data_IF_927221587582
#
_entry.id   IF_927221587582
#
_cell.length_a   1.000
_cell.length_b   1.000
_cell.length_c   1.000
_cell.angle_alpha   90.00
_cell.angle_beta   90.00
_cell.angle_gamma   90.00
#
_symmetry.space_group_name_H-M   'P 1'
#
loop_
_entity.id
_entity.type
_entity.pdbx_description
1 polymer ?
#
# COMPACT_ATOMS: atom_id res chain seq x y z
N UNK A 1 -3.99 -34.54 4.21
CA UNK A 1 -5.00 -35.49 3.83
C UNK A 1 -5.11 -36.07 4.43
N UNK A 2 -3.41 -36.80 4.85
CA UNK A 2 -3.18 -38.09 6.28
C UNK A 2 -3.33 -37.81 7.58
N UNK A 3 -3.55 -36.46 7.64
CA UNK A 3 -3.58 -36.02 9.48
C UNK A 3 -5.31 -36.18 8.99
N UNK A 4 -5.90 -35.89 8.40
CA UNK A 4 -7.65 -35.00 8.45
C UNK A 4 -8.25 -36.48 8.32
N UNK A 5 -7.52 -37.74 7.34
CA UNK A 5 -8.12 -39.49 7.08
C UNK A 5 -8.67 -39.42 6.30
N UNK A 6 -8.66 -38.18 5.87
CA UNK A 6 -9.45 -38.31 3.99
C UNK A 6 -10.86 -38.20 4.19
N UNK A 7 -11.49 -38.49 3.40
CA UNK A 7 -13.15 -38.31 3.69
C UNK A 7 -13.38 -38.61 4.72
N UNK A 8 -14.74 -38.49 5.29
CA UNK A 8 -15.32 -39.18 6.72
C UNK A 8 -16.32 -39.77 5.50
N UNK A 9 -16.35 -41.44 6.11
CA UNK A 9 -17.14 -42.41 5.69
C UNK A 9 -18.55 -42.33 5.89
N UNK A 10 -19.14 -41.21 7.11
CA UNK A 10 -20.15 -41.32 6.97
C UNK A 10 -21.44 -40.52 6.04
N UNK A 11 -20.48 -40.15 5.10
CA UNK A 11 -21.11 -39.77 3.98
C UNK A 11 -21.23 -40.07 2.70
N UNK A 12 -21.07 -41.56 2.43
CA UNK A 12 -20.98 -42.37 1.79
C UNK A 12 -22.59 -42.58 1.35
N UNK A 13 -23.05 -42.89 0.06
CA UNK A 13 -22.22 -42.96 -0.91
C UNK A 13 -21.51 -41.70 -1.75
N UNK A 14 -22.33 -40.92 -1.07
CA UNK A 14 -22.17 -39.34 -1.93
C UNK A 14 -22.74 -38.15 -1.02
N UNK A 15 -22.39 -36.99 -1.30
CA UNK A 15 -22.77 -35.85 -0.52
C UNK A 15 -22.35 -35.49 0.62
N UNK A 16 -22.03 -33.65 0.67
CA UNK A 16 -21.57 -33.60 1.93
C UNK A 16 -19.98 -33.69 2.43
N UNK A 17 -19.37 -34.95 1.36
CA UNK A 17 -18.20 -35.25 1.46
C UNK A 17 -17.05 -34.58 1.76
N UNK A 18 -17.36 -33.17 0.14
CA UNK A 18 -16.52 -32.03 -0.12
C UNK A 18 -16.66 -31.19 1.04
N UNK A 19 -17.72 -30.67 1.45
CA UNK A 19 -18.21 -29.91 2.15
C UNK A 19 -17.37 -30.00 3.71
N UNK A 20 -17.67 -31.55 4.25
CA UNK A 20 -16.99 -31.60 5.16
C UNK A 20 -15.31 -31.71 5.36
N UNK A 21 -14.89 -31.97 4.58
CA UNK A 21 -13.57 -32.17 4.11
C UNK A 21 -12.91 -30.55 4.22
N UNK A 22 -13.58 -30.02 3.61
CA UNK A 22 -13.38 -28.03 4.17
C UNK A 22 -13.62 -27.91 5.60
N UNK A 23 -14.34 -28.27 6.14
CA UNK A 23 -14.19 -27.99 7.47
C UNK A 23 -13.24 -28.98 8.52
N UNK A 24 -12.93 -30.09 8.34
CA UNK A 24 -12.12 -30.50 8.83
C UNK A 24 -10.79 -29.81 8.46
N UNK A 25 -10.43 -29.62 7.30
CA UNK A 25 -8.83 -28.57 6.96
C UNK A 25 -9.65 -27.08 7.76
N UNK A 26 -10.21 -27.06 7.59
CA UNK A 26 -10.13 -25.12 8.45
C UNK A 26 -10.06 -25.88 10.56
N UNK A 27 -10.60 -27.07 10.76
CA UNK A 27 -10.20 -27.09 11.95
C UNK A 27 -9.08 -27.23 12.41
N UNK A 28 -8.33 -27.90 11.63
CA UNK A 28 -7.11 -28.19 11.13
C UNK A 28 -5.63 -27.03 11.42
N UNK A 29 -6.52 -25.95 11.48
CA UNK A 29 -5.47 -24.37 10.91
C UNK A 29 -5.47 -23.80 9.34
N UNK A 30 -5.72 -25.01 8.52
CA UNK A 30 -5.48 -24.50 7.46
C UNK A 30 -6.64 -23.92 6.48
N UNK A 31 -6.15 -23.35 5.12
CA UNK A 31 -6.89 -22.09 4.69
C UNK A 31 -7.37 -23.49 3.74
N UNK A 32 -8.58 -23.03 3.64
CA UNK A 32 -9.62 -23.66 1.97
C UNK A 32 -9.63 -22.21 1.35
N UNK A 33 -9.23 -22.23 -0.11
CA UNK A 33 -9.15 -21.02 -0.81
C UNK A 33 -10.09 -21.59 -2.08
N UNK A 34 -10.56 -20.58 -2.37
CA UNK A 34 -11.14 -20.21 -4.15
C UNK A 34 -10.32 -19.91 -5.02
N UNK A 35 -10.14 -20.90 -6.14
CA UNK A 35 -9.27 -21.14 -7.19
C UNK A 35 -10.35 -20.61 -8.61
N UNK A 36 -10.32 -19.36 -9.23
CA UNK A 36 -11.36 -18.97 -9.85
C UNK A 36 -10.98 -19.43 -11.02
N UNK A 37 -9.73 -20.18 -11.69
CA UNK A 37 -9.02 -19.86 -12.67
C UNK A 37 -8.88 -21.78 -12.97
N UNK A 38 -9.83 -22.20 -12.12
CA UNK A 38 -9.72 -23.74 -11.84
C UNK A 38 -11.57 -23.39 -12.22
N UNK A 39 -11.64 -24.13 -13.70
CA UNK A 39 -13.35 -23.88 -13.77
C UNK A 39 -13.43 -25.67 -14.08
N UNK A 40 -14.25 -25.99 -14.03
CA UNK A 40 -15.39 -27.36 -14.45
C UNK A 40 -16.15 -27.17 -14.57
N UNK A 41 -16.76 -28.17 -15.93
CA UNK A 41 -18.23 -27.77 -16.13
C UNK A 41 -18.85 -28.45 -15.60
N UNK A 42 -19.69 -28.77 -15.27
CA UNK A 42 -21.06 -29.80 -14.38
C UNK A 42 -22.42 -29.39 -14.51
N UNK A 43 -22.28 -30.56 -15.75
CA UNK A 43 -23.49 -31.03 -15.94
C UNK A 43 -24.84 -31.18 -15.16
N UNK A 44 -25.53 -30.80 -14.78
CA UNK A 44 -25.92 -31.00 -13.55
C UNK A 44 -27.49 -32.13 -14.04
N UNK A 45 -27.64 -32.93 -13.05
CA UNK A 45 -28.75 -34.00 -13.37
C UNK A 45 -28.43 -35.21 -14.41
N UNK A 46 -27.46 -34.77 -15.04
CA UNK A 46 -26.50 -36.20 -15.95
C UNK A 46 -26.79 -37.34 -15.39
N UNK A 47 -25.73 -37.37 -14.26
CA UNK A 47 -25.45 -38.54 -13.98
C UNK A 47 -26.34 -39.60 -12.60
N UNK A 48 -26.89 -38.58 -12.20
CA UNK A 48 -27.40 -38.94 -10.91
C UNK A 48 -29.00 -38.23 -10.83
N UNK A 49 -29.75 -37.67 -11.98
CA UNK A 49 -31.00 -37.12 -12.01
C UNK A 49 -30.94 -35.90 -11.23
N UNK A 50 -32.14 -35.39 -10.44
CA UNK A 50 -32.16 -34.62 -9.65
C UNK A 50 -33.42 -34.86 -9.09
N UNK A 51 -33.89 -35.34 -8.50
CA UNK A 51 -34.79 -36.55 -7.65
C UNK A 51 -34.49 -36.75 -6.41
N UNK A 52 -34.55 -35.89 -5.33
CA UNK A 52 -34.23 -35.97 -4.20
C UNK A 52 -35.00 -37.05 -3.23
N UNK A 53 -35.95 -37.41 -3.61
CA UNK A 53 -36.58 -38.26 -3.12
C UNK A 53 -36.28 -40.12 -3.58
N UNK A 54 -35.28 -40.16 -4.92
CA UNK A 54 -34.83 -41.62 -5.31
C UNK A 54 -33.47 -41.18 -5.80
N UNK A 55 -32.97 -42.64 -5.67
CA UNK A 55 -31.90 -42.85 -6.36
C UNK A 55 -30.53 -42.90 -5.47
N UNK A 56 -29.31 -42.27 -6.36
CA UNK A 56 -27.95 -41.33 -5.36
C UNK A 56 -28.38 -40.05 -4.66
N UNK A 57 -29.49 -39.10 -5.37
CA UNK A 57 -30.14 -37.79 -4.92
C UNK A 57 -30.63 -37.96 -3.40
N UNK A 58 -31.32 -39.34 -2.96
CA UNK A 58 -31.93 -39.09 -1.78
C UNK A 58 -31.07 -39.54 -0.79
N UNK A 59 -29.47 -39.50 -0.81
CA UNK A 59 -28.67 -39.61 0.19
C UNK A 59 -28.22 -38.34 0.62
N UNK A 60 -28.46 -37.05 -0.66
CA UNK A 60 -27.79 -35.40 -0.26
C UNK A 60 -28.74 -35.50 1.10
N UNK A 61 -30.15 -35.52 0.87
CA UNK A 61 -31.11 -34.85 2.28
C UNK A 61 -30.46 -35.62 3.78
N UNK A 62 -30.12 -37.35 3.82
CA UNK A 62 -29.72 -37.63 4.47
C UNK A 62 -28.80 -37.03 5.01
N UNK A 63 -27.33 -36.92 4.14
CA UNK A 63 -25.58 -36.81 4.86
C UNK A 63 -25.89 -34.93 5.42
N UNK A 64 -26.55 -34.33 4.37
CA UNK A 64 -27.24 -32.99 5.20
C UNK A 64 -27.48 -33.15 6.51
N UNK A 65 -28.24 -33.90 7.08
CA UNK A 65 -28.87 -33.94 8.52
C UNK A 65 -27.06 -34.60 9.07
N UNK A 66 -26.59 -35.36 8.75
CA UNK A 66 -25.42 -35.87 9.22
C UNK A 66 -24.30 -34.58 9.27
N UNK A 67 -24.25 -34.00 8.25
CA UNK A 67 -23.39 -32.83 8.70
C UNK A 67 -23.80 -31.91 9.16
N UNK A 68 -25.22 -31.56 9.69
CA UNK A 68 -25.49 -30.70 10.33
C UNK A 68 -25.37 -31.18 12.05
N UNK A 69 -25.42 -32.50 12.04
CA UNK A 69 -25.25 -32.93 13.33
C UNK A 69 -23.57 -33.00 13.73
N UNK A 70 -22.87 -33.75 12.95
CA UNK A 70 -21.07 -33.38 13.20
C UNK A 70 -20.99 -31.83 13.26
N UNK A 71 -21.40 -30.94 12.91
CA UNK A 71 -20.64 -29.59 12.42
C UNK A 71 -21.41 -28.59 13.30
N UNK A 72 -22.61 -29.30 13.99
CA UNK A 72 -23.71 -28.37 15.04
C UNK A 72 -22.90 -27.25 15.47
N UNK A 73 -21.99 -27.03 16.53
CA UNK A 73 -21.42 -26.10 17.21
C UNK A 73 -20.83 -25.10 16.13
N UNK A 74 -19.78 -25.58 15.59
CA UNK A 74 -18.85 -24.90 14.11
C UNK A 74 -20.18 -23.82 13.94
N UNK A 75 -21.42 -24.35 13.30
CA UNK A 75 -22.06 -23.81 12.28
C UNK A 75 -22.95 -22.76 13.25
N UNK A 76 -23.51 -23.26 14.02
CA UNK A 76 -23.64 -21.88 14.98
C UNK A 76 -22.76 -20.67 15.71
N UNK A 77 -21.47 -21.13 16.01
CA UNK A 77 -20.54 -19.91 16.79
C UNK A 77 -19.97 -19.34 14.96
N UNK A 78 -19.87 -20.20 13.56
CA UNK A 78 -19.12 -19.34 13.21
C UNK A 78 -19.97 -19.20 11.91
N UNK A 79 -20.84 -19.78 11.44
CA UNK A 79 -21.92 -19.40 10.13
C UNK A 79 -23.23 -19.08 10.09
N UNK A 80 -23.40 -18.40 9.22
CA UNK A 80 -25.26 -17.58 9.01
C UNK A 80 -26.12 -18.68 8.65
N UNK A 81 -26.99 -18.63 9.05
CA UNK A 81 -28.21 -19.51 8.49
C UNK A 81 -27.73 -19.38 7.27
N UNK A 82 -28.50 -20.90 6.41
CA UNK A 82 -29.16 -20.46 4.70
C UNK A 82 -29.73 -19.40 4.44
N UNK A 83 -29.34 -19.05 3.16
CA UNK A 83 -29.94 -17.13 2.71
C UNK A 83 -30.35 -16.52 3.77
N UNK A 84 -29.62 -16.50 4.53
CA UNK A 84 -29.52 -15.27 5.35
C UNK A 84 -28.41 -14.53 5.69
N UNK A 85 -28.18 -13.41 4.69
CA UNK A 85 -27.21 -12.32 4.69
C UNK A 85 -26.11 -12.87 3.43
N UNK A 86 -26.27 -12.80 2.85
CA UNK A 86 -25.22 -13.99 1.79
C UNK A 86 -23.81 -13.17 0.94
N UNK A 87 -24.18 -11.57 1.70
CA UNK A 87 -22.73 -11.12 1.59
C UNK A 87 -21.91 -11.42 2.83
N UNK A 88 -22.33 -11.66 4.28
CA UNK A 88 -21.72 -12.14 5.12
C UNK A 88 -21.07 -13.53 5.52
N UNK A 89 -22.41 -14.74 4.86
CA UNK A 89 -22.56 -15.55 4.96
C UNK A 89 -21.19 -16.05 3.99
N UNK A 90 -20.65 -15.58 3.19
CA UNK A 90 -20.10 -16.67 1.81
C UNK A 90 -18.69 -16.71 3.05
N UNK A 91 -18.11 -15.36 3.31
CA UNK A 91 -16.98 -15.36 4.06
C UNK A 91 -16.61 -16.16 5.47
N UNK A 92 -17.88 -16.34 5.83
CA UNK A 92 -17.92 -16.49 7.56
C UNK A 92 -17.28 -15.06 8.19
N UNK A 93 -18.43 -14.12 7.91
CA UNK A 93 -17.70 -12.80 8.59
C UNK A 93 -18.80 -12.74 9.57
N UNK A 94 -19.51 -13.52 10.05
CA UNK A 94 -20.54 -13.09 11.16
C UNK A 94 -19.66 -12.27 12.66
N UNK A 95 -18.37 -12.93 12.83
CA UNK A 95 -17.75 -12.34 13.86
C UNK A 95 -16.78 -11.10 13.03
N UNK A 96 -16.50 -11.11 11.82
CA UNK A 96 -15.67 -10.40 11.41
C UNK A 96 -15.93 -8.85 11.03
N UNK A 97 -15.61 -7.75 11.45
CA UNK A 97 -15.65 -6.47 11.17
C UNK A 97 -15.63 -6.43 9.71
N UNK A 98 -15.56 -5.67 8.80
CA UNK A 98 -15.82 -5.50 7.41
C UNK A 98 -15.16 -4.13 7.21
N UNK A 99 -14.18 -4.05 6.41
CA UNK A 99 -13.45 -2.81 6.18
C UNK A 99 -14.01 -2.60 4.41
N UNK A 100 -14.19 -1.34 4.26
CA UNK A 100 -14.01 -1.34 2.61
C UNK A 100 -12.93 0.31 2.59
N UNK A 101 -11.53 -0.82 1.67
CA UNK A 101 -10.68 0.44 1.22
C UNK A 101 -10.92 0.27 -0.10
N UNK A 102 -10.86 2.20 -0.19
CA UNK A 102 -10.52 2.55 -2.09
C UNK A 102 -9.06 3.51 -1.92
N UNK A 103 -8.88 2.99 -2.97
CA UNK A 103 -7.61 3.85 -4.01
C UNK A 103 -7.72 4.27 -4.76
N UNK A 104 -6.92 4.61 -5.89
CA UNK A 104 -7.12 4.91 -7.41
C UNK A 104 -6.90 3.87 -8.43
N UNK A 105 -5.94 2.82 -7.75
CA UNK A 105 -5.87 1.52 -8.71
C UNK A 105 -5.15 0.34 -7.48
N UNK A 106 -5.38 -0.79 -7.83
CA UNK A 106 -4.48 -1.64 -7.20
C UNK A 106 -3.05 -1.59 -6.46
N UNK A 107 -2.52 -1.60 -5.56
CA UNK A 107 -1.31 -1.12 -4.94
C UNK A 107 -0.36 -1.75 -5.88
N UNK A 108 0.44 -1.45 -6.18
CA UNK A 108 1.74 -1.51 -7.06
C UNK A 108 2.87 -1.77 -6.35
N UNK A 109 3.16 -2.65 -5.09
CA UNK A 109 3.57 -2.54 -4.27
C UNK A 109 5.24 -2.43 -4.69
N UNK A 110 5.65 -2.96 -5.20
CA UNK A 110 7.06 -2.68 -5.69
C UNK A 110 6.68 -1.57 -6.92
N UNK A 111 6.28 -0.61 -7.12
CA UNK A 111 6.64 0.54 -7.98
C UNK A 111 6.55 1.88 -7.47
N UNK A 112 5.62 2.32 -6.35
CA UNK A 112 5.94 3.28 -5.95
C UNK A 112 4.95 2.88 -4.34
N UNK A 113 6.01 4.35 -3.43
CA UNK A 113 5.68 4.00 -2.12
C UNK A 113 4.54 4.12 -1.54
N UNK A 114 3.55 4.82 -1.93
CA UNK A 114 2.33 4.96 -1.95
C UNK A 114 0.95 3.68 -1.62
N UNK A 115 1.66 2.74 -2.99
CA UNK A 115 1.31 1.71 -3.16
C UNK A 115 1.68 0.94 -2.27
N UNK A 116 3.22 1.04 -2.19
CA UNK A 116 3.47 -0.29 -0.88
C UNK A 116 2.99 0.28 0.22
N UNK A 117 2.73 1.69 0.89
CA UNK A 117 1.85 1.86 2.09
C UNK A 117 0.18 1.09 2.26
N UNK A 118 -0.19 1.71 1.11
CA UNK A 118 -1.89 0.46 1.21
C UNK A 118 -1.41 -0.63 1.39
N UNK A 119 -0.66 -1.08 0.37
CA UNK A 119 -0.37 -2.95 0.35
C UNK A 119 -0.37 -3.47 1.92
N UNK A 120 0.67 -2.60 2.67
CA UNK A 120 0.93 -2.76 4.29
C UNK A 120 -0.12 -2.80 4.88
N UNK A 121 -0.80 -1.63 4.81
CA UNK A 121 -2.48 -1.62 6.04
C UNK A 121 -3.22 -2.68 5.21
N UNK A 122 -3.43 -2.68 4.23
CA UNK A 122 -4.41 -4.00 3.62
C UNK A 122 -3.76 -5.26 4.54
N UNK A 123 -2.49 -5.59 4.46
CA UNK A 123 -1.97 -6.91 5.25
C UNK A 123 -2.21 -6.84 6.56
N UNK A 124 -1.61 -5.50 7.01
CA UNK A 124 -2.33 -5.37 8.69
C UNK A 124 -3.87 -5.40 8.95
N UNK A 125 -5.10 -4.99 8.32
CA UNK A 125 -6.24 -5.32 8.37
C UNK A 125 -6.86 -7.01 7.98
N UNK A 126 -5.98 -7.34 7.46
CA UNK A 126 -6.26 -9.00 6.97
C UNK A 126 -5.72 -9.65 8.36
N UNK A 127 -4.54 -9.44 9.31
CA UNK A 127 -3.90 -9.86 10.25
C UNK A 127 -4.77 -9.70 11.36
N UNK A 128 -5.38 -8.33 11.13
CA UNK A 128 -5.98 -8.36 12.57
C UNK A 128 -7.54 -8.79 12.47
N UNK A 129 -7.73 -9.69 11.34
CA UNK A 129 -8.83 -10.45 11.55
C UNK A 129 -10.21 -9.65 10.67
N UNK A 130 -9.95 -8.40 10.05
CA UNK A 130 -11.12 -7.72 9.28
C UNK A 130 -11.49 -8.75 7.89
N UNK A 131 -12.49 -8.70 7.14
CA UNK A 131 -12.88 -8.78 6.33
C UNK A 131 -12.43 -7.20 5.19
N UNK A 132 -11.81 -7.63 4.69
CA UNK A 132 -11.27 -6.49 3.94
C UNK A 132 -11.94 -6.73 2.15
N UNK A 133 -12.44 -5.40 1.82
CA UNK A 133 -13.17 -5.55 0.75
C UNK A 133 -11.81 -3.93 0.04
N UNK A 134 -11.73 -4.17 -1.35
CA UNK A 134 -10.67 -3.07 -1.88
C UNK A 134 -11.42 -2.81 -3.43
N UNK A 135 -11.69 -1.54 -3.51
CA UNK A 135 -11.81 -0.57 -4.67
C UNK A 135 -11.08 0.34 -5.43
N UNK A 136 -10.14 -0.02 -6.73
CA UNK A 136 -8.76 0.59 -7.08
C UNK A 136 -10.37 1.51 -8.18
N UNK A 137 -9.76 2.59 -7.69
CA UNK A 137 -10.99 4.08 -8.65
C UNK A 137 -11.34 3.67 -9.99
N UNK A 138 -10.27 3.10 -11.00
CA UNK A 138 -10.20 2.66 -11.86
C UNK A 138 -10.67 1.39 -12.56
N UNK A 139 -11.08 0.58 -11.74
CA UNK A 139 -11.73 -0.95 -11.68
C UNK A 139 -11.03 -1.95 -12.14
N UNK A 140 -9.56 -1.43 -12.44
CA UNK A 140 -9.21 -2.85 -13.32
C UNK A 140 -8.45 -3.34 -12.52
N UNK A 141 -8.29 -4.61 -13.05
CA UNK A 141 -7.74 -6.07 -12.81
C UNK A 141 -5.95 -6.22 -13.17
N UNK A 142 -5.38 -5.75 -12.42
CA UNK A 142 -3.93 -5.18 -11.97
C UNK A 142 -2.82 -6.61 -11.28
N UNK A 143 -2.51 -7.34 -13.13
CA UNK A 143 -1.81 -8.59 -12.26
C UNK A 143 -0.39 -8.25 -12.51
N UNK A 144 0.50 -8.48 -11.22
CA UNK A 144 0.01 -10.06 -10.78
C UNK A 144 -0.58 -9.24 -9.00
N UNK A 145 -0.58 -7.92 -9.16
CA UNK A 145 -0.98 -7.53 -7.99
C UNK A 145 -2.40 -7.39 -7.55
N UNK A 146 -3.34 -8.02 -8.46
CA UNK A 146 -4.51 -8.51 -8.01
C UNK A 146 -4.78 -9.78 -7.52
N UNK A 147 -4.09 -10.48 -7.61
CA UNK A 147 -4.17 -12.13 -7.51
C UNK A 147 -3.45 -11.71 -6.38
N UNK A 148 -2.33 -10.99 -5.94
CA UNK A 148 -1.67 -11.08 -4.50
C UNK A 148 -2.41 -11.13 -3.27
N UNK A 149 -3.68 -9.69 -3.49
CA UNK A 149 -4.48 -9.29 -3.15
C UNK A 149 -5.46 -10.56 -2.56
N UNK A 150 -6.05 -11.19 -3.91
CA UNK A 150 -6.96 -12.15 -3.61
C UNK A 150 -6.56 -13.69 -2.87
N UNK A 151 -5.04 -13.59 -3.18
CA UNK A 151 -4.49 -15.03 -1.99
C UNK A 151 -4.26 -14.27 -0.73
N UNK A 152 -4.48 -12.97 -0.28
CA UNK A 152 -3.93 -12.48 0.71
C UNK A 152 -5.28 -12.70 1.70
N UNK A 153 -6.30 -13.00 0.95
CA UNK A 153 -7.76 -12.84 1.80
C UNK A 153 -8.71 -11.61 1.24
N UNK A 154 -8.31 -10.04 0.31
CA UNK A 154 -8.91 -9.02 0.00
C UNK A 154 -9.53 -9.43 -1.16
N UNK A 155 -11.43 -9.11 -0.86
CA UNK A 155 -12.32 -9.48 -1.85
C UNK A 155 -11.90 -7.93 -2.84
N UNK A 156 -11.32 -7.96 -4.03
CA UNK A 156 -11.39 -6.65 -4.78
C UNK A 156 -12.36 -6.80 -5.66
N UNK A 157 -12.95 -5.23 -5.54
CA UNK A 157 -14.31 -5.04 -6.34
C UNK A 157 -13.94 -4.32 -7.51
N UNK A 158 -13.60 -5.58 -9.33
CA UNK A 158 -13.06 -4.34 -10.35
C UNK A 158 -14.14 -5.24 -11.62
N UNK A 159 -13.96 -4.61 -12.81
CA UNK A 159 -14.48 -4.92 -13.92
C UNK A 159 -15.80 -3.99 -14.28
N UNK A 160 -16.56 -4.22 -15.66
CA UNK A 160 -16.93 -2.82 -15.92
C UNK A 160 -18.46 -3.03 -15.36
N UNK A 161 -19.13 -4.32 -14.21
CA UNK A 161 -19.97 -4.10 -13.30
C UNK A 161 -19.66 -3.57 -12.26
N UNK A 162 -18.59 -3.72 -11.69
CA UNK A 162 -18.36 -2.34 -10.28
C UNK A 162 -17.71 -0.77 -10.76
N UNK A 163 -17.73 -1.05 -12.05
CA UNK A 163 -17.60 0.19 -12.29
C UNK A 163 -18.71 1.17 -12.62
N UNK A 164 -19.50 0.28 -13.04
CA UNK A 164 -20.83 1.14 -13.00
C UNK A 164 -21.80 1.10 -12.01
N UNK A 165 -21.58 0.10 -11.23
CA UNK A 165 -22.64 -0.66 -10.43
C UNK A 165 -21.96 -0.53 -9.08
N UNK A 166 -20.62 0.33 -8.32
CA UNK A 166 -20.27 0.20 -7.33
C UNK A 166 -21.04 1.49 -6.25
N UNK A 167 -22.01 2.42 -7.13
CA UNK A 167 -23.12 2.72 -5.58
C UNK A 167 -23.91 1.92 -5.20
N UNK A 168 -24.67 1.54 -6.21
CA UNK A 168 -25.82 0.12 -5.86
C UNK A 168 -24.87 -0.82 -5.07
N UNK A 169 -23.67 -1.46 -5.07
CA UNK A 169 -23.29 -2.50 -4.40
C UNK A 169 -23.30 -1.50 -3.05
N UNK A 170 -22.83 -0.49 -3.06
CA UNK A 170 -22.70 0.47 -1.72
C UNK A 170 -23.81 0.46 -0.78
N UNK A 171 -25.19 0.77 -1.40
CA UNK A 171 -26.29 1.04 -1.03
C UNK A 171 -26.78 -0.65 -0.74
N UNK A 172 -26.29 -1.60 -0.94
CA UNK A 172 -27.24 -2.86 -0.97
C UNK A 172 -26.38 -3.44 -0.03
N UNK A 173 -25.28 -3.67 0.32
CA UNK A 173 -24.32 -4.13 1.68
C UNK A 173 -23.58 -3.14 2.90
N UNK A 174 -23.63 -1.38 2.27
CA UNK A 174 -23.25 -0.72 3.45
C UNK A 174 -23.51 -0.73 4.38
N UNK A 175 -24.84 -1.32 4.62
CA UNK A 175 -25.10 -1.30 6.05
C UNK A 175 -24.22 -2.16 7.02
N UNK A 176 -23.76 -3.05 6.21
CA UNK A 176 -22.99 -4.02 7.15
C UNK A 176 -21.27 -3.95 7.16
N UNK A 177 -20.84 -2.10 6.30
CA UNK A 177 -19.38 -2.36 6.96
C UNK A 177 -19.44 -0.99 7.60
N UNK A 178 -18.06 -1.59 8.66
CA UNK A 178 -18.13 -0.90 9.76
C UNK A 178 -17.15 0.18 9.90
N UNK A 179 -15.97 -0.17 8.72
CA UNK A 179 -14.80 0.61 8.85
C UNK A 179 -14.75 1.10 7.44
N UNK A 180 -14.75 2.90 6.92
CA UNK A 180 -14.03 3.06 5.12
C UNK A 180 -12.82 3.37 5.53
N UNK A 181 -12.12 3.03 4.34
CA UNK A 181 -10.28 3.77 4.52
C UNK A 181 -10.13 4.75 3.09
N UNK A 182 -10.73 5.37 3.21
CA UNK A 182 -10.52 6.35 1.54
C UNK A 182 -8.70 6.92 1.75
N UNK A 183 -8.15 7.00 0.58
CA UNK A 183 -7.44 7.18 0.63
C UNK A 183 -7.13 8.03 -0.53
N UNK A 184 -5.90 9.00 -0.72
CA UNK A 184 -5.43 10.15 -1.36
C UNK A 184 -7.13 11.46 -1.77
N UNK A 185 -6.71 12.38 -2.00
CA UNK A 185 -7.42 13.31 -1.97
C UNK A 185 -8.66 14.05 -2.97
N UNK A 186 -7.78 13.26 -4.50
CA UNK A 186 -8.06 13.34 -5.77
C UNK A 186 -9.81 11.92 -5.91
N UNK A 187 -9.15 10.56 -4.90
CA UNK A 187 -10.13 9.67 -5.14
C UNK A 187 -10.67 9.78 -4.09
N UNK A 188 -10.94 10.30 -2.78
CA UNK A 188 -11.57 10.00 -1.61
C UNK A 188 -13.12 11.36 -1.49
N UNK A 189 -12.73 12.25 -2.30
CA UNK A 189 -13.80 13.47 -2.48
C UNK A 189 -14.87 12.55 -3.62
N UNK A 190 -15.00 11.83 -4.91
CA UNK A 190 -15.57 10.95 -5.30
C UNK A 190 -16.57 9.98 -4.73
N UNK A 191 -15.63 9.43 -3.14
CA UNK A 191 -16.26 8.08 -2.60
C UNK A 191 -17.19 8.75 -1.32
N UNK A 192 -16.78 10.19 -0.35
CA UNK A 192 -17.34 10.57 0.95
C UNK A 192 -18.66 10.38 0.84
N UNK A 193 -19.62 11.35 -0.46
CA UNK A 193 -20.52 11.58 0.17
C UNK A 193 -22.00 9.99 -0.32
N UNK A 194 -21.36 9.43 -0.79
CA UNK A 194 -21.91 8.03 -1.05
C UNK A 194 -21.72 7.07 0.44
N UNK A 195 -20.34 7.26 0.86
CA UNK A 195 -20.28 6.45 1.55
C UNK A 195 -20.56 6.66 3.55
N UNK A 196 -21.32 8.40 3.38
CA UNK A 196 -22.04 9.30 4.32
C UNK A 196 -23.22 8.19 4.11
N UNK A 197 -23.78 8.73 2.74
CA UNK A 197 -25.32 8.41 3.18
C UNK A 197 -25.96 7.22 2.87
N UNK A 198 -24.84 6.15 2.35
CA UNK A 198 -25.23 4.65 2.62
C UNK A 198 -24.65 3.90 3.44
N UNK A 199 -23.45 4.23 4.63
CA UNK A 199 -23.21 3.04 5.04
C UNK A 199 -23.07 4.05 6.91
N UNK A 200 -23.11 3.47 7.57
CA UNK A 200 -22.87 4.07 9.37
C UNK A 200 -21.85 3.67 9.69
N UNK A 201 -20.30 3.20 8.64
CA UNK A 201 -19.23 3.16 8.69
C UNK A 201 -18.10 4.27 9.39
N UNK A 202 -17.50 3.95 10.43
CA UNK A 202 -16.65 5.06 10.63
C UNK A 202 -15.42 5.15 9.70
N UNK A 203 -15.36 6.36 8.98
CA UNK A 203 -14.56 6.68 7.66
C UNK A 203 -13.49 7.52 8.34
N UNK A 204 -12.32 6.56 7.66
CA UNK A 204 -10.98 7.24 7.93
C UNK A 204 -10.46 7.54 6.13
N UNK A 205 -9.72 8.65 6.67
CA UNK A 205 -8.97 9.15 5.48
C UNK A 205 -7.69 9.41 5.44
N UNK A 206 -6.99 8.85 4.48
CA UNK A 206 -5.61 9.08 4.33
C UNK A 206 -4.85 9.81 3.31
N UNK A 207 -4.19 10.92 3.36
CA UNK A 207 -4.33 11.72 2.68
C UNK A 207 -2.90 11.45 1.44
N UNK A 208 -1.93 10.25 2.21
CA UNK A 208 -0.34 10.45 1.79
C UNK A 208 0.53 11.46 1.78
N UNK A 209 0.17 12.30 1.49
CA UNK A 209 0.76 13.64 1.81
C UNK A 209 -0.18 15.18 1.58
N UNK A 210 -0.13 16.04 1.96
CA UNK A 210 -0.90 17.16 1.27
C UNK A 210 -0.71 18.33 0.32
N UNK A 211 -1.49 18.16 -0.82
CA UNK A 211 -1.15 18.26 -1.94
C UNK A 211 -0.94 19.92 -2.28
N UNK A 212 -2.05 20.85 -0.97
CA UNK A 212 -1.58 22.33 -0.87
C UNK A 212 -0.59 22.61 -0.49
N UNK A 213 0.07 21.78 0.33
CA UNK A 213 1.24 22.52 1.53
C UNK A 213 2.48 22.06 -0.02
N UNK A 214 2.12 21.06 -0.76
CA UNK A 214 3.38 20.31 -1.86
C UNK A 214 3.42 21.52 -2.66
N UNK A 215 1.90 21.98 -3.18
CA UNK A 215 2.11 22.80 -4.51
C UNK A 215 2.42 24.72 -3.94
N UNK A 216 2.03 24.62 -2.57
CA UNK A 216 2.19 26.53 -2.35
C UNK A 216 4.29 25.67 -2.37
N UNK A 217 4.60 25.27 -1.58
CA UNK A 217 6.26 24.88 -1.69
C UNK A 217 6.74 25.45 -2.86
N UNK A 218 6.05 24.41 -4.35
CA UNK A 218 6.63 24.31 -5.52
C UNK A 218 6.46 25.68 -5.84
N UNK A 219 5.10 26.43 -5.59
CA UNK A 219 5.24 27.60 -5.85
C UNK A 219 6.24 28.93 -5.46
N UNK A 220 6.46 28.65 -4.06
CA UNK A 220 7.69 29.52 -3.52
C UNK A 220 8.68 29.06 -4.38
N UNK A 221 8.91 28.15 -4.32
CA UNK A 221 10.48 27.76 -5.05
C UNK A 221 10.28 28.31 -7.16
N UNK A 222 9.89 28.37 -7.12
CA UNK A 222 9.54 28.46 -9.09
C UNK A 222 8.69 30.10 -9.33
N UNK A 223 7.78 30.64 -8.36
CA UNK A 223 7.16 31.51 -8.61
C UNK A 223 5.76 31.50 -9.72
N UNK A 224 5.20 30.23 -10.16
CA UNK A 224 4.36 29.91 -11.05
C UNK A 224 3.29 30.40 -10.03
N UNK A 225 2.36 30.78 -10.94
CA UNK A 225 1.11 31.47 -10.07
C UNK A 225 -0.05 30.56 -10.49
N UNK A 226 -0.14 29.47 -11.13
CA UNK A 226 -0.97 28.68 -10.95
C UNK A 226 -0.96 27.66 -9.99
N UNK A 227 0.82 27.49 -9.54
CA UNK A 227 0.84 26.81 -8.45
C UNK A 227 -0.02 27.13 -6.97
N UNK A 228 -0.06 28.79 -6.96
CA UNK A 228 -0.84 29.07 -6.03
C UNK A 228 -2.10 29.11 -5.60
N UNK A 229 -2.93 28.78 -6.96
CA UNK A 229 -4.53 28.88 -7.01
C UNK A 229 -4.66 27.41 -7.10
N UNK A 230 -3.77 26.12 -7.72
CA UNK A 230 -4.47 25.24 -7.35
C UNK A 230 -3.92 24.91 -5.98
N UNK A 231 -2.98 25.35 -5.52
CA UNK A 231 -2.91 25.10 -4.04
C UNK A 231 -3.81 25.77 -2.69
N UNK A 232 -4.44 26.75 -3.44
CA UNK A 232 -5.61 27.31 -2.09
C UNK A 232 -6.83 25.81 -2.61
N UNK A 233 -7.45 25.68 -4.01
CA UNK A 233 -8.36 24.64 -4.23
C UNK A 233 -8.37 23.31 -3.77
N UNK A 234 -6.68 23.31 -3.55
CA UNK A 234 -6.41 21.57 -3.01
C UNK A 234 -6.96 21.66 -1.59
N UNK A 235 -6.37 23.05 -0.51
CA UNK A 235 -6.74 23.53 0.64
C UNK A 235 -8.12 23.48 1.08
N UNK A 236 -8.98 24.03 0.27
CA UNK A 236 -10.01 23.79 0.73
C UNK A 236 -10.93 22.20 0.19
N UNK A 237 -10.87 21.59 -1.14
CA UNK A 237 -10.95 20.34 -0.66
C UNK A 237 -10.64 19.17 0.35
N UNK A 238 -9.13 19.08 0.38
CA UNK A 238 -8.79 18.02 1.33
C UNK A 238 -9.19 18.68 2.79
N UNK A 239 -9.41 20.13 3.02
CA UNK A 239 -10.10 20.55 4.67
C UNK A 239 -11.73 19.67 4.72
N UNK A 240 -12.26 19.93 3.54
CA UNK A 240 -13.69 19.43 3.29
C UNK A 240 -13.54 18.37 3.53
N UNK A 241 -12.81 17.07 3.35
CA UNK A 241 -12.53 15.44 3.16
C UNK A 241 -11.90 15.24 4.55
N UNK A 242 -11.02 16.41 5.36
CA UNK A 242 -10.56 15.88 6.65
C UNK A 242 -11.93 16.19 7.86
N UNK A 243 -12.77 17.23 7.46
CA UNK A 243 -14.04 17.41 8.21
C UNK A 243 -15.08 16.16 8.15
N UNK A 244 -15.31 15.90 7.03
CA UNK A 244 -15.98 14.67 6.50
C UNK A 244 -15.40 13.39 7.10
N UNK A 245 -14.43 13.12 7.50
CA UNK A 245 -13.88 11.61 8.33
C UNK A 245 -14.43 11.84 9.82
N UNK A 246 -14.03 10.71 9.99
CA UNK A 246 -14.10 10.39 11.63
C UNK A 246 -12.98 10.67 11.99
N UNK A 247 -11.97 10.60 11.34
CA UNK A 247 -10.31 10.26 11.57
C UNK A 247 -9.72 10.44 10.38
N UNK A 248 -8.50 11.55 10.46
CA UNK A 248 -7.35 11.87 9.29
C UNK A 248 -6.04 11.30 9.97
N UNK A 249 -5.06 10.79 8.75
CA UNK A 249 -4.19 10.54 8.88
C UNK A 249 -3.04 10.94 8.26
N UNK A 250 -2.35 11.27 8.49
CA UNK A 250 -1.23 11.65 7.37
C UNK A 250 0.38 11.01 8.08
N UNK A 251 1.26 10.86 7.06
CA UNK A 251 2.34 10.09 7.40
C UNK A 251 3.30 10.61 8.16
N UNK A 252 3.19 12.22 8.55
CA UNK A 252 3.91 13.41 9.30
C UNK A 252 3.25 13.89 10.43
N UNK A 253 4.22 14.25 11.75
CA UNK A 253 3.11 15.48 12.60
C UNK A 253 3.09 16.54 11.83
N UNK A 254 4.10 17.05 11.12
CA UNK A 254 4.66 18.32 10.28
C UNK A 254 3.22 18.35 9.27
N UNK A 255 2.61 17.51 8.63
CA UNK A 255 1.20 17.65 8.28
C UNK A 255 0.03 17.96 9.12
N UNK A 256 -0.07 16.98 10.35
CA UNK A 256 -0.75 16.76 11.58
C UNK A 256 -0.76 18.51 12.17
N UNK A 257 0.80 18.94 12.67
CA UNK A 257 0.38 20.29 12.70
C UNK A 257 -0.07 21.50 11.68
N UNK A 258 0.52 21.62 10.10
CA UNK A 258 -0.27 22.24 9.69
C UNK A 258 -1.52 22.42 9.17
N UNK A 259 -2.38 21.04 9.46
CA UNK A 259 -3.78 21.10 9.64
C UNK A 259 -4.35 22.10 10.91
N UNK A 260 -3.65 21.55 12.20
CA UNK A 260 -4.08 22.07 13.20
C UNK A 260 -4.48 23.44 12.98
N UNK A 261 -3.06 24.29 12.48
CA UNK A 261 -3.00 25.34 12.13
C UNK A 261 -4.31 26.33 11.87
N UNK A 262 -4.59 25.54 10.67
CA UNK A 262 -5.80 26.80 9.62
C UNK A 262 -7.04 25.73 10.38
N UNK A 263 -7.25 24.43 10.92
CA UNK A 263 -8.37 24.09 11.49
C UNK A 263 -8.07 23.23 12.87
N UNK A 264 -8.05 23.69 13.97
CA UNK A 264 -7.95 23.19 15.26
C UNK A 264 -8.92 22.17 15.69
N UNK A 265 -9.96 22.09 15.06
CA UNK A 265 -11.13 21.28 15.14
C UNK A 265 -10.80 19.93 14.29
N UNK A 266 -9.87 19.72 13.66
CA UNK A 266 -10.33 18.78 13.24
C UNK A 266 -9.31 17.89 13.50
N UNK A 267 -9.86 16.58 13.93
CA UNK A 267 -9.74 14.98 13.94
C UNK A 267 -8.40 14.22 12.90
N UNK A 268 -7.02 14.67 13.61
CA UNK A 268 -6.36 14.56 12.42
C UNK A 268 -4.88 13.54 13.20
N UNK A 269 -3.97 13.02 12.66
CA UNK A 269 -3.02 12.24 13.65
C UNK A 269 -2.24 11.76 12.56
N UNK A 270 -1.13 11.78 13.04
CA UNK A 270 0.41 11.31 12.29
C UNK A 270 0.33 9.91 12.40
N UNK A 271 0.59 9.05 11.53
CA UNK A 271 0.99 7.65 11.40
C UNK A 271 2.07 7.38 10.74
N UNK A 272 2.88 6.05 11.43
CA UNK A 272 3.67 6.14 9.90
C UNK A 272 3.29 5.96 8.59
N UNK A 273 4.25 5.89 8.10
CA UNK A 273 3.79 5.92 6.64
C UNK A 273 4.15 4.25 6.12
N UNK A 274 5.34 3.39 7.09
CA UNK A 274 6.07 2.37 6.66
C UNK A 274 6.33 1.36 7.62
N UNK A 275 5.38 0.02 7.17
CA UNK A 275 5.54 -1.11 8.51
C UNK A 275 6.64 -1.94 7.70
N UNK A 276 7.45 -2.22 8.29
CA UNK A 276 8.48 -3.12 8.38
C UNK A 276 8.46 -3.76 9.44
N UNK A 277 8.03 -5.81 9.21
CA UNK A 277 7.81 -7.24 10.15
C UNK A 277 9.10 -7.05 10.70
N UNK A 278 10.23 -6.83 9.71
CA UNK A 278 11.87 -7.04 10.12
C UNK A 278 12.51 -5.79 9.71
N UNK A 279 13.47 -6.36 10.79
CA UNK A 279 14.46 -4.84 10.47
C UNK A 279 15.51 -5.59 10.66
N UNK A 280 16.59 -5.78 9.82
CA UNK A 280 17.46 -6.93 9.83
C UNK A 280 19.10 -6.05 10.04
N UNK A 281 19.61 -6.60 11.17
CA UNK A 281 21.06 -6.19 11.73
C UNK A 281 22.20 -5.83 10.37
N UNK A 282 21.54 -4.58 9.35
CA UNK A 282 23.03 -4.34 8.57
C UNK A 282 24.20 -3.96 8.77
N UNK A 283 25.66 -4.95 8.92
CA UNK A 283 26.91 -4.60 9.31
C UNK A 283 27.23 -3.21 8.23
N UNK A 284 27.68 -2.49 7.93
CA UNK A 284 27.73 -1.20 7.58
C UNK A 284 29.46 -1.44 7.35
N UNK A 285 29.89 -1.92 5.66
CA UNK A 285 31.28 -2.12 5.32
C UNK A 285 31.53 -1.09 4.49
N UNK A 286 32.60 -0.08 4.99
CA UNK A 286 33.09 0.94 4.46
C UNK A 286 33.97 0.70 3.17
N UNK A 287 34.99 -0.25 2.85
CA UNK A 287 35.78 -0.74 2.05
C UNK A 287 35.11 -0.89 1.17
N UNK A 288 34.03 -1.80 0.87
CA UNK A 288 33.19 -2.74 0.07
C UNK A 288 32.29 -1.54 -0.77
N UNK A 289 31.61 -0.82 0.13
CA UNK A 289 30.87 0.79 -0.43
C UNK A 289 31.09 1.36 -1.43
N UNK A 290 30.61 1.69 -2.52
CA UNK A 290 31.34 2.76 -3.02
C UNK A 290 30.46 3.49 -4.06
N UNK A 291 30.18 4.81 -4.04
CA UNK A 291 29.53 5.96 -5.41
C UNK A 291 28.38 5.89 -4.34
N UNK A 292 27.19 6.85 -5.02
CA UNK A 292 26.26 7.63 -4.33
C UNK A 292 25.06 6.62 -4.77
N UNK A 293 23.62 6.75 -4.53
CA UNK A 293 22.13 6.27 -4.89
C UNK A 293 21.06 7.40 -5.14
N UNK A 294 20.31 7.65 -5.95
CA UNK A 294 19.25 8.33 -5.71
C UNK A 294 17.96 7.72 -5.97
N UNK A 295 17.02 7.31 -5.31
CA UNK A 295 15.91 6.88 -5.89
C UNK A 295 14.52 7.36 -5.91
N UNK A 296 13.71 7.44 -6.47
CA UNK A 296 12.22 8.59 -6.73
C UNK A 296 11.70 8.09 -7.89
N UNK A 297 10.32 7.60 -7.80
CA UNK A 297 9.68 7.47 -9.20
C UNK A 297 9.66 9.11 -10.07
N UNK A 298 9.92 9.77 -11.22
CA UNK A 298 9.60 9.89 -12.18
C UNK A 298 8.10 10.88 -12.23
N UNK A 299 7.33 10.33 -12.38
CA UNK A 299 5.61 10.45 -11.71
C UNK A 299 5.84 11.44 -10.74
N UNK A 300 6.47 11.62 -10.22
CA UNK A 300 6.37 12.63 -8.74
C UNK A 300 7.65 13.92 -9.17
N UNK A 301 7.04 14.89 -9.08
CA UNK A 301 7.70 16.14 -9.22
C UNK A 301 8.84 16.17 -8.99
N UNK A 302 8.41 16.67 -7.75
CA UNK A 302 9.61 16.75 -6.55
C UNK A 302 11.29 15.92 -6.91
N UNK A 303 11.12 14.80 -7.30
CA UNK A 303 11.97 13.83 -7.85
C UNK A 303 12.70 14.20 -9.02
N UNK A 304 11.93 14.89 -10.37
CA UNK A 304 12.37 15.04 -11.25
C UNK A 304 13.21 16.63 -11.28
N UNK A 305 12.95 17.42 -9.87
CA UNK A 305 13.79 18.58 -9.36
C UNK A 305 15.11 18.24 -9.26
N UNK A 306 14.67 17.40 -7.84
CA UNK A 306 16.21 16.94 -7.10
C UNK A 306 17.37 16.53 -7.99
N UNK A 307 17.03 15.46 -9.42
CA UNK A 307 17.67 15.49 -9.96
C UNK A 307 18.24 16.39 -11.06
N UNK A 308 17.19 17.13 -11.19
CA UNK A 308 18.85 18.35 -12.15
C UNK A 308 19.19 19.42 -10.93
N UNK A 309 18.75 19.82 -10.04
CA UNK A 309 19.47 20.44 -8.80
C UNK A 309 20.42 19.87 -8.46
N UNK A 310 20.63 18.47 -8.33
CA UNK A 310 21.61 17.49 -8.68
C UNK A 310 22.84 17.64 -9.63
N UNK A 311 22.39 17.16 -11.07
CA UNK A 311 22.94 17.14 -12.00
C UNK A 311 23.43 19.09 -12.17
N UNK A 312 23.22 19.81 -12.30
CA UNK A 312 23.49 21.31 -12.78
C UNK A 312 24.14 21.96 -11.52
N UNK A 313 23.77 21.68 -10.26
CA UNK A 313 24.47 22.72 -9.32
C UNK A 313 25.37 21.62 -8.32
N UNK A 314 25.02 20.48 -7.84
CA UNK A 314 25.96 19.68 -6.95
C UNK A 314 26.86 18.83 -7.81
N UNK A 315 26.74 18.09 -8.50
CA UNK A 315 27.31 17.36 -9.50
C UNK A 315 28.53 18.66 -9.79
N UNK A 316 28.62 19.40 -10.32
CA UNK A 316 30.46 20.13 -11.03
C UNK A 316 30.83 20.52 -10.20
N UNK A 317 30.65 21.09 -8.73
CA UNK A 317 31.36 20.87 -7.82
C UNK A 317 31.79 19.58 -7.05
N UNK A 318 30.76 18.53 -6.93
CA UNK A 318 31.41 17.03 -6.22
C UNK A 318 32.31 16.30 -6.91
N UNK A 319 32.31 16.06 -8.86
CA UNK A 319 33.20 15.89 -9.25
C UNK A 319 34.91 16.64 -9.23
N UNK A 320 34.78 17.58 -8.91
CA UNK A 320 35.82 18.57 -8.25
C UNK A 320 36.86 17.83 -7.52
N UNK A 321 35.98 17.20 -6.55
CA UNK A 321 36.60 16.88 -4.89
C UNK A 321 36.47 15.40 -5.10
N UNK A 322 35.58 14.61 -5.91
CA UNK A 322 35.54 13.39 -6.09
C UNK A 322 35.47 12.51 -7.29
N UNK A 323 37.07 12.85 -8.24
CA UNK A 323 36.55 12.65 -9.84
C UNK A 323 36.09 11.39 -10.35
N UNK A 324 36.45 10.24 -9.61
CA UNK A 324 35.73 8.75 -9.82
C UNK A 324 34.29 8.62 -9.21
N UNK A 325 33.12 9.88 -8.38
CA UNK A 325 32.26 9.45 -7.97
C UNK A 325 31.16 9.15 -8.79
N UNK A 326 30.85 8.08 -8.70
CA UNK A 326 29.17 7.75 -9.35
C UNK A 326 28.24 7.99 -8.48
N UNK A 327 26.97 8.52 -9.38
CA UNK A 327 25.66 8.40 -8.38
C UNK A 327 24.38 7.92 -9.75
N UNK A 328 23.90 6.67 -9.19
CA UNK A 328 22.96 5.84 -9.81
C UNK A 328 21.54 6.78 -9.48
N UNK A 329 20.95 6.95 -10.51
CA UNK A 329 19.65 7.50 -10.26
C UNK A 329 18.66 6.42 -10.47
N UNK A 330 17.66 6.32 -9.90
CA UNK A 330 17.00 5.04 -9.62
C UNK A 330 15.59 5.47 -9.74
N UNK A 331 14.74 4.55 -10.15
CA UNK A 331 13.10 4.80 -10.54
C UNK A 331 12.54 4.85 -11.99
N UNK A 332 11.53 4.60 -11.69
CA UNK A 332 10.64 4.07 -12.75
C UNK A 332 10.15 5.23 -13.83
N UNK A 333 9.91 5.16 -14.77
CA UNK A 333 9.23 6.29 -16.17
C UNK A 333 10.45 7.63 -15.67
N UNK A 334 11.37 7.79 -16.41
CA UNK A 334 12.41 9.31 -15.93
C UNK A 334 12.09 9.75 -17.23
N UNK A 335 11.81 10.74 -17.73
CA UNK A 335 10.94 11.67 -18.68
C UNK A 335 12.74 12.03 -18.76
N UNK A 336 12.40 12.69 -20.39
CA UNK A 336 13.27 12.98 -21.37
C UNK A 336 14.24 13.74 -20.94
N UNK A 337 13.67 14.73 -20.20
CA UNK A 337 14.37 15.71 -19.78
C UNK A 337 15.78 15.09 -18.61
N UNK A 338 15.37 14.56 -17.65
CA UNK A 338 16.12 13.45 -16.99
C UNK A 338 17.23 12.48 -17.44
N UNK A 339 17.00 12.24 -18.38
CA UNK A 339 17.88 11.15 -19.25
C UNK A 339 18.72 11.86 -20.19
N UNK A 340 18.21 13.01 -20.84
CA UNK A 340 19.45 14.21 -20.95
C UNK A 340 20.34 14.70 -19.86
N UNK A 341 19.88 14.15 -18.54
CA UNK A 341 21.55 15.04 -17.37
C UNK A 341 22.57 13.33 -17.86
N UNK A 342 22.29 12.67 -18.21
CA UNK A 342 23.18 11.16 -17.80
C UNK A 342 24.46 11.64 -18.06
N UNK A 343 25.59 11.77 -17.63
CA UNK A 343 27.18 12.00 -18.02
C UNK A 343 27.67 10.83 -17.00
N UNK A 344 29.23 10.49 -17.52
CA UNK A 344 30.25 9.67 -16.92
C UNK A 344 29.96 9.36 -15.03
N UNK A 345 29.85 10.17 -14.58
CA UNK A 345 29.69 10.36 -13.39
C UNK A 345 28.11 10.25 -12.75
N UNK A 346 26.69 10.24 -13.56
CA UNK A 346 25.42 10.75 -13.74
C UNK A 346 25.39 9.44 -13.86
N UNK A 347 24.35 8.59 -14.22
CA UNK A 347 24.17 7.10 -14.10
C UNK A 347 22.66 6.90 -14.43
N UNK A 348 21.67 6.90 -15.16
CA UNK A 348 20.15 7.23 -15.02
C UNK A 348 19.59 5.75 -15.49
N UNK A 349 19.58 4.90 -14.58
CA UNK A 349 19.28 3.83 -14.25
C UNK A 349 17.67 3.13 -15.03
N UNK A 350 16.96 3.97 -14.66
CA UNK A 350 15.65 4.10 -14.46
C UNK A 350 14.69 3.02 -13.44
N UNK A 351 13.89 2.25 -14.36
CA UNK A 351 13.50 0.82 -13.31
C UNK A 351 14.40 -0.17 -13.05
N UNK A 352 14.61 -0.39 -11.71
CA UNK A 352 14.99 -1.67 -10.86
C UNK A 352 14.13 -2.19 -10.16
N UNK A 353 14.17 -3.72 -10.11
CA UNK A 353 13.70 -4.75 -9.15
C UNK A 353 13.80 -4.61 -7.85
N UNK A 354 13.57 -5.39 -6.93
CA UNK A 354 13.40 -5.03 -5.66
C UNK A 354 14.70 -5.47 -5.01
N UNK A 355 14.54 -6.60 -5.67
CA UNK A 355 16.22 -7.08 -5.68
C UNK A 355 17.47 -6.24 -6.24
N UNK A 356 17.36 -5.91 -7.35
CA UNK A 356 18.26 -5.22 -7.57
C UNK A 356 18.40 -3.63 -6.87
N UNK A 357 17.17 -3.24 -6.44
CA UNK A 357 17.14 -2.05 -5.29
C UNK A 357 18.38 -1.94 -3.78
N UNK A 358 17.72 -3.69 -3.25
CA UNK A 358 18.24 -4.03 -2.23
C UNK A 358 20.22 -3.75 -2.46
N UNK A 359 20.64 -4.29 -3.63
CA UNK A 359 21.98 -4.60 -3.75
C UNK A 359 22.33 -3.07 -4.23
N UNK A 360 21.80 -2.06 -5.03
CA UNK A 360 22.28 -0.85 -4.49
C UNK A 360 22.29 -0.56 -3.17
N UNK A 361 20.97 -0.49 -2.54
CA UNK A 361 21.51 -0.11 -0.87
C UNK A 361 22.27 -0.77 -0.36
N UNK A 362 22.71 -1.96 -0.16
CA UNK A 362 24.00 -2.85 -0.03
C UNK A 362 25.67 -2.00 -0.55
N UNK A 363 25.37 -1.65 -1.53
CA UNK A 363 26.86 -1.26 -2.30
C UNK A 363 27.15 -0.03 -2.68
N UNK A 364 26.11 0.97 -2.42
CA UNK A 364 26.41 2.60 -2.11
C UNK A 364 26.78 2.73 -1.03
N UNK A 365 27.65 3.57 -1.04
CA UNK A 365 28.03 4.22 -0.02
C UNK A 365 27.24 5.17 0.69
N UNK A 366 26.24 6.12 0.33
CA UNK A 366 25.36 7.01 0.42
C UNK A 366 24.00 6.65 -0.38
N UNK A 367 23.30 7.01 0.45
CA UNK A 367 21.96 7.47 -0.75
C UNK A 367 21.79 8.84 -0.25
N UNK A 368 21.82 9.69 -1.56
CA UNK A 368 21.49 11.08 -1.37
C UNK A 368 19.88 11.64 -1.99
N UNK A 369 19.37 12.41 -1.15
CA UNK A 369 18.03 12.84 -1.43
C UNK A 369 17.72 14.11 -1.28
N UNK A 370 18.43 15.36 -2.58
CA UNK A 370 18.48 16.01 -2.48
C UNK A 370 17.26 16.77 -2.72
N UNK A 371 16.10 16.81 -2.21
CA UNK A 371 14.58 17.35 -2.66
C UNK A 371 14.69 18.80 -1.89
N UNK A 372 14.18 19.99 -2.75
CA UNK A 372 13.98 21.07 -2.49
C UNK A 372 12.34 21.52 -2.25
N UNK A 373 11.22 20.74 -2.18
CA UNK A 373 10.15 20.62 -2.46
C UNK A 373 9.52 19.45 -2.25
N UNK A 374 8.14 19.25 -1.50
CA UNK A 374 7.31 18.48 -1.47
C UNK A 374 6.62 18.25 0.47
N UNK A 375 5.91 17.32 0.26
CA UNK A 375 5.07 16.86 1.54
C UNK A 375 5.23 15.49 1.70
N UNK A 376 4.77 15.74 3.08
CA UNK A 376 5.06 14.09 3.49
C UNK A 376 6.40 13.76 3.97
N UNK A 377 6.41 12.12 4.39
CA UNK A 377 7.49 11.77 5.40
C UNK A 377 8.46 11.28 3.80
N UNK A 378 9.59 11.00 3.87
CA UNK A 378 10.49 10.51 2.07
C UNK A 378 10.71 9.03 2.59
N UNK A 379 10.03 8.00 1.98
CA UNK A 379 10.23 7.03 1.90
C UNK A 379 11.88 6.36 1.71
N UNK A 380 12.10 6.69 0.93
CA UNK A 380 13.44 6.78 0.61
C UNK A 380 14.70 6.69 1.37
N UNK A 381 14.29 7.65 2.07
CA UNK A 381 15.39 7.73 3.47
C UNK A 381 14.80 7.13 4.49
N UNK A 382 13.69 6.58 4.77
CA UNK A 382 13.34 5.73 5.78
C UNK A 382 13.75 4.35 5.16
N UNK A 383 13.79 4.20 3.90
CA UNK A 383 14.62 2.61 3.51
C UNK A 383 15.87 2.54 3.39
N UNK A 384 16.65 3.70 3.01
CA UNK A 384 18.44 3.85 3.19
C UNK A 384 18.50 3.16 4.26
N UNK A 385 17.69 3.76 5.62
CA UNK A 385 17.93 3.83 6.98
C UNK A 385 17.67 2.05 7.40
N UNK A 386 16.79 1.68 6.73
CA UNK A 386 16.28 0.01 6.93
C UNK A 386 17.57 -0.90 6.59
N UNK A 387 18.08 -0.36 5.33
CA UNK A 387 19.25 -1.09 4.49
C UNK A 387 20.91 -0.67 5.21
N UNK A 388 20.60 0.31 6.02
CA UNK A 388 22.17 0.34 6.82
C UNK A 388 22.88 2.06 6.02
N UNK A 389 22.24 2.39 5.07
CA UNK A 389 22.48 3.15 3.84
C UNK A 389 23.03 4.82 4.71
N UNK A 390 24.12 4.93 4.81
CA UNK A 390 23.68 6.58 5.42
C UNK A 390 23.29 7.69 4.59
N UNK A 391 22.29 8.63 5.00
CA UNK A 391 21.63 9.65 3.88
C UNK A 391 22.34 10.73 4.48
N UNK A 392 22.47 11.36 3.17
CA UNK A 392 22.58 12.86 3.06
C UNK A 392 21.30 13.34 2.57
N UNK A 393 20.75 14.49 2.57
CA UNK A 393 19.20 14.77 2.84
C UNK A 393 19.13 16.59 2.71
N UNK A 394 18.26 16.85 2.34
CA UNK A 394 17.72 18.63 3.18
C UNK A 394 16.63 18.36 3.64
N UNK A 395 16.71 19.77 4.67
CA UNK A 395 15.59 20.16 5.38
C UNK A 395 14.38 19.09 5.09
N UNK A 396 13.91 19.31 3.63
CA UNK A 396 12.58 18.73 2.99
C UNK A 396 12.70 17.51 2.97
N UNK A 397 14.02 16.97 2.91
CA UNK A 397 13.84 14.86 2.82
C UNK A 397 13.84 14.59 4.15
N UNK A 398 14.30 15.21 5.00
CA UNK A 398 14.41 14.94 6.23
C UNK A 398 13.02 15.23 7.61
N UNK A 399 11.74 15.75 6.39
CA UNK A 399 10.41 16.50 7.07
C UNK A 399 10.08 15.06 7.20
N UNK A 400 9.17 14.97 8.89
CA UNK A 400 8.42 13.80 9.59
C UNK A 400 9.26 13.53 10.19
N UNK A 401 10.63 13.19 10.48
CA UNK A 401 11.92 11.99 10.99
C UNK A 401 12.35 12.42 12.41
N UNK A 402 11.27 11.87 13.41
CA UNK A 402 11.86 12.38 14.69
C UNK A 402 13.17 12.22 14.77
N UNK A 403 14.34 13.15 15.32
CA UNK A 403 15.98 13.17 15.63
C UNK A 403 16.40 13.33 14.13
N UNK A 404 15.74 13.25 13.20
CA UNK A 404 16.71 13.67 11.72
C UNK A 404 17.85 14.07 12.30
N UNK A 405 17.92 15.10 12.73
CA UNK A 405 19.48 16.07 13.17
C UNK A 405 20.49 15.20 13.69
N UNK A 406 20.46 14.20 14.26
CA UNK A 406 21.22 13.24 14.95
C UNK A 406 21.41 12.51 14.30
N UNK A 407 20.56 11.86 13.77
CA UNK A 407 21.02 10.71 12.30
C UNK A 407 21.20 10.89 10.87
N UNK A 408 20.83 12.00 10.14
CA UNK A 408 21.16 12.32 8.65
C UNK A 408 22.15 13.47 8.81
N UNK A 409 22.56 13.37 7.59
CA UNK A 409 23.28 14.70 7.06
C UNK A 409 22.72 15.41 6.66
N UNK A 410 22.39 16.97 6.88
CA UNK A 410 21.11 18.00 6.50
C UNK A 410 21.98 19.09 6.33
N UNK A 411 21.62 19.91 4.31
CA UNK A 411 22.05 20.70 3.90
C UNK A 411 21.53 21.59 2.75
N UNK A 412 20.43 22.59 2.60
CA UNK A 412 19.95 22.58 1.77
C UNK A 412 20.61 23.88 0.76
N UNK A 413 21.64 24.03 1.12
CA UNK A 413 22.26 24.89 -0.29
C UNK A 413 23.23 24.23 -0.90
N UNK A 414 23.37 24.19 -2.25
CA UNK A 414 23.98 23.09 -3.01
C UNK A 414 25.56 23.04 -2.67
N UNK A 415 26.30 24.34 -2.36
CA UNK A 415 27.39 24.19 -1.87
C UNK A 415 28.12 23.84 -0.60
N UNK A 416 27.38 23.72 0.75
CA UNK A 416 27.09 23.11 1.91
C UNK A 416 27.15 21.57 1.66
N UNK A 417 26.13 21.09 0.71
CA UNK A 417 25.57 20.00 0.42
C UNK A 417 26.81 19.37 -0.33
N UNK A 418 27.37 19.97 -1.20
CA UNK A 418 28.77 19.09 -1.44
C UNK A 418 29.92 19.41 -0.88
N UNK A 419 30.13 20.41 0.51
CA UNK A 419 31.29 20.48 1.05
C UNK A 419 30.97 19.10 2.28
N UNK A 420 29.82 18.95 2.88
CA UNK A 420 29.20 17.43 3.57
C UNK A 420 29.17 16.59 3.10
N UNK A 421 28.50 16.05 1.58
CA UNK A 421 28.76 15.14 1.06
C UNK A 421 30.53 14.57 0.84
N UNK A 422 31.21 15.62 0.57
CA UNK A 422 32.74 15.23 -0.11
C UNK A 422 33.42 15.09 1.28
N UNK A 423 32.89 15.46 2.50
CA UNK A 423 33.37 15.17 4.02
C UNK A 423 33.45 14.04 4.81
N UNK A 424 31.99 13.23 4.34
CA UNK A 424 31.48 12.42 4.86
C UNK A 424 31.69 11.16 3.69
N UNK A 425 31.81 11.28 2.49
CA UNK A 425 32.36 9.98 1.88
C UNK A 425 33.13 9.35 2.11
N UNK A 426 33.85 10.26 2.63
CA UNK A 426 35.88 10.20 2.77
C UNK A 426 36.09 9.54 4.28
N UNK A 427 34.74 9.50 5.12
CA UNK A 427 35.06 9.73 6.69
C UNK A 427 34.35 8.15 7.19
N UNK A 428 34.82 7.43 7.53
CA UNK A 428 34.27 5.99 8.25
C UNK A 428 34.06 5.72 9.15
N UNK A 429 34.85 6.62 10.19
CA UNK A 429 33.83 7.21 11.54
C UNK A 429 32.85 7.75 10.87
N UNK A 430 32.26 8.58 10.57
CA UNK A 430 31.10 9.22 10.23
C UNK A 430 30.09 8.23 9.65
N UNK A 431 30.20 7.55 8.90
CA UNK A 431 29.44 6.93 8.15
C UNK A 431 28.66 5.29 9.24
N UNK A 432 30.09 4.55 9.91
CA UNK A 432 29.44 3.85 11.27
C UNK A 432 28.65 4.28 12.14
N UNK A 433 28.01 5.31 12.41
CA UNK A 433 27.54 6.07 13.08
C UNK A 433 26.11 6.02 13.23
#
# INVERSE_FOLDING_TARGET
WEEIGGFDERFVPAYCEDSDLAFEVRKHGCKVMYQPKSVVVHFEGVSNGTDTTSGQKAYQVTNQKKFLEKWQQELQENHLPNAVDPFRARERSVHKKILLMVDHYVPHYDKDAGSRTVYQYLQLFVNQGFSVKFIGDNFFAHQPYTDALQQMGVEVLYGPYYAKHWKDWLKENGKDIGYVFLNRPHISVKYIDAVREFTNARVIYYGHDLHFLREKREYELTGDAALLQSSADWEKKELELILAADMAYYPSYVEEQAIHEIAPQAKVKAIPAYLFSDVEECEYHFDKRKDLMFIGGFGHRPNVDAVKWLANEIMPALVKKLPDIRVYILGSNPPEEVKQLATENLLIKGFVTDEELQEYYQNCRISIVPLRYGAGIKGKVIEAMRFGTPVMTTSVGAEGIKGAESILDIADEAADFVEQLAALYQNEAELVR
#
